data_IF_795776695151
#
_entry.id   IF_795776695151
#
_cell.length_a   1.000
_cell.length_b   1.000
_cell.length_c   1.000
_cell.angle_alpha   90.00
_cell.angle_beta   90.00
_cell.angle_gamma   90.00
#
_symmetry.space_group_name_H-M   'P 1'
#
loop_
_entity.id
_entity.type
_entity.pdbx_description
1 polymer ?
#
# COMPACT_ATOMS: atom_id res chain seq x y z
N UNK A 1 22.41 -2.84 -9.19
CA UNK A 1 21.15 -3.60 -9.16
C UNK A 1 20.39 -2.76 -8.00
N UNK A 2 19.81 -1.42 -8.28
CA UNK A 2 19.11 -0.86 -7.05
C UNK A 2 18.15 -2.12 -6.53
N UNK A 3 18.03 -2.05 -5.01
CA UNK A 3 17.50 -3.37 -4.65
C UNK A 3 16.00 -2.80 -4.19
N UNK A 4 15.28 -3.05 -4.42
CA UNK A 4 13.46 -2.90 -4.68
C UNK A 4 13.73 -3.15 -3.04
N UNK A 5 13.38 -1.75 -2.51
CA UNK A 5 12.76 -2.18 -0.92
C UNK A 5 11.60 -3.21 -1.12
N UNK A 6 11.20 -4.12 -0.71
CA UNK A 6 10.36 -5.11 -0.30
C UNK A 6 10.34 -5.19 0.90
N UNK A 7 8.97 -4.53 1.39
CA UNK A 7 8.08 -4.81 2.68
C UNK A 7 7.63 -6.22 3.00
N UNK A 8 8.75 -6.50 4.67
CA UNK A 8 8.12 -7.67 5.00
C UNK A 8 9.64 -8.40 5.21
N UNK A 9 9.06 -9.90 5.58
CA UNK A 9 10.50 -10.71 5.66
C UNK A 9 11.17 -10.71 4.07
N UNK A 10 13.05 -10.14 4.09
CA UNK A 10 13.34 -10.68 2.86
C UNK A 10 13.72 -11.88 2.60
N UNK A 11 13.18 -12.53 1.95
CA UNK A 11 13.72 -14.38 0.99
C UNK A 11 12.60 -14.49 -0.29
N UNK A 12 12.97 -15.85 -0.24
CA UNK A 12 12.50 -16.27 -1.30
C UNK A 12 10.94 -16.55 -0.89
N UNK A 13 9.67 -16.14 -2.06
CA UNK A 13 8.40 -15.97 -1.53
C UNK A 13 8.28 -14.49 -1.01
N UNK A 14 9.19 -13.63 -0.56
CA UNK A 14 8.61 -12.22 -0.39
C UNK A 14 7.12 -11.65 -1.13
N UNK A 15 5.98 -11.29 -0.23
CA UNK A 15 5.08 -10.48 -1.09
C UNK A 15 5.31 -9.32 -1.69
N UNK A 16 4.86 -9.35 -2.95
CA UNK A 16 5.49 -8.23 -3.92
C UNK A 16 4.07 -7.03 -3.89
N UNK A 17 2.98 -6.98 -2.90
CA UNK A 17 2.34 -6.10 -2.38
C UNK A 17 1.83 -6.55 -0.59
N UNK A 18 1.91 -4.96 -0.15
CA UNK A 18 2.11 -5.26 1.52
C UNK A 18 0.37 -4.52 1.60
N UNK A 19 -0.31 -5.69 1.91
CA UNK A 19 -1.30 -5.32 2.98
C UNK A 19 -2.35 -4.63 2.00
N UNK A 20 -3.51 -4.42 2.24
CA UNK A 20 -4.80 -3.58 1.41
C UNK A 20 -4.85 -2.33 2.43
N UNK A 21 -4.77 -1.44 1.60
CA UNK A 21 -5.17 -0.28 2.10
C UNK A 21 -6.45 0.41 1.64
N UNK A 22 -6.78 1.68 2.47
CA UNK A 22 -7.95 2.22 1.86
C UNK A 22 -7.60 3.56 1.27
N UNK A 23 -8.12 3.85 0.29
CA UNK A 23 -8.15 4.87 -0.76
C UNK A 23 -8.77 5.56 0.35
N UNK A 24 -7.77 6.57 0.52
CA UNK A 24 -8.65 8.19 1.47
C UNK A 24 -9.20 9.47 0.08
N UNK A 25 -8.61 9.08 -1.09
CA UNK A 25 -8.86 9.94 -2.10
C UNK A 25 -8.34 9.82 -3.14
N UNK A 26 -9.51 10.47 -4.11
CA UNK A 26 -8.69 10.40 -5.51
C UNK A 26 -8.01 11.97 -5.88
N UNK A 27 -6.62 11.91 -6.89
CA UNK A 27 -6.08 12.68 -7.15
C UNK A 27 -5.96 13.11 -8.72
N UNK A 28 -7.13 13.52 -9.25
CA UNK A 28 -7.19 13.77 -11.04
C UNK A 28 -7.23 12.24 -11.03
N UNK A 29 -6.87 12.14 -12.52
CA UNK A 29 -7.44 10.47 -13.15
C UNK A 29 -6.42 9.65 -12.98
N UNK A 30 -4.93 9.37 -12.41
CA UNK A 30 -4.08 9.03 -12.56
C UNK A 30 -3.46 8.97 -10.76
N UNK A 31 -3.54 9.38 -9.82
CA UNK A 31 -2.96 9.29 -8.95
C UNK A 31 -4.42 8.99 -7.66
N UNK A 32 -4.27 8.23 -6.60
CA UNK A 32 -4.94 7.97 -5.29
C UNK A 32 -3.73 8.41 -3.76
N UNK A 33 -4.70 8.59 -2.71
CA UNK A 33 -4.32 8.89 -1.57
C UNK A 33 -4.53 8.00 -1.15
N UNK A 34 -4.04 7.28 -0.58
CA UNK A 34 -4.30 6.09 0.63
C UNK A 34 -4.22 6.48 2.04
N UNK A 35 -4.90 5.80 3.38
CA UNK A 35 -4.56 5.86 4.56
C UNK A 35 -3.77 4.65 4.66
N UNK A 36 -2.37 5.22 5.02
CA UNK A 36 -1.18 4.16 5.49
C UNK A 36 -1.17 4.24 6.80
N UNK A 37 -1.07 3.05 7.81
CA UNK A 37 -0.30 3.01 9.08
C UNK A 37 0.98 3.91 9.44
N UNK A 38 0.47 4.94 10.65
CA UNK A 38 1.70 5.32 11.08
C UNK A 38 3.01 4.72 11.43
N UNK A 39 3.21 3.73 11.15
CA UNK A 39 4.48 2.48 10.79
C UNK A 39 5.25 2.99 9.33
N UNK A 40 4.32 3.66 8.42
CA UNK A 40 4.88 3.90 7.06
C UNK A 40 4.68 5.52 6.97
N UNK A 41 4.87 6.34 8.11
CA UNK A 41 5.19 7.96 8.04
C UNK A 41 6.14 7.88 6.97
N UNK A 42 6.65 7.40 7.13
CA UNK A 42 8.21 8.15 5.86
C UNK A 42 7.75 7.53 4.40
N UNK A 43 6.79 7.34 4.24
CA UNK A 43 6.01 6.72 2.89
C UNK A 43 4.76 8.08 1.84
N UNK A 44 5.03 8.33 1.35
CA UNK A 44 4.36 9.12 0.45
C UNK A 44 2.52 8.28 0.14
N UNK A 45 1.77 9.29 0.93
CA UNK A 45 0.63 8.54 0.92
C UNK A 45 -0.36 8.38 -0.60
N UNK A 46 0.16 9.27 -1.28
CA UNK A 46 0.06 9.41 -3.04
C UNK A 46 0.50 9.00 -4.05
N UNK A 47 -0.05 7.95 -4.97
CA UNK A 47 0.28 6.76 -5.41
C UNK A 47 -0.49 6.88 -6.76
N UNK A 48 0.44 6.44 -8.11
CA UNK A 48 0.08 6.52 -9.46
C UNK A 48 -0.66 5.07 -9.32
N UNK A 49 -1.61 5.41 -10.09
CA UNK A 49 -2.55 3.59 -10.58
C UNK A 49 -2.11 2.46 -10.80
N UNK A 50 -1.23 2.39 -11.66
CA UNK A 50 -0.42 1.43 -12.00
C UNK A 50 0.28 0.58 -10.68
N UNK A 51 0.98 1.74 -9.77
CA UNK A 51 2.00 0.84 -8.14
C UNK A 51 0.17 0.31 -7.84
N UNK A 52 -1.03 0.44 -7.74
CA UNK A 52 -1.76 -0.31 -7.18
C UNK A 52 -2.45 -1.27 -7.29
N UNK A 53 -2.79 -2.24 -6.84
CA UNK A 53 -4.17 -3.27 -7.49
C UNK A 53 -5.07 -3.18 -6.55
N UNK A 54 -6.27 -3.57 -7.15
CA UNK A 54 -7.33 -3.87 -6.81
C UNK A 54 -7.35 -5.29 -5.76
N UNK A 55 -7.72 -4.60 -4.76
CA UNK A 55 -8.15 -6.01 -3.54
C UNK A 55 -9.56 -6.58 -3.53
N UNK A 56 -9.29 -7.79 -4.45
CA UNK A 56 -10.48 -8.43 -4.65
C UNK A 56 -11.21 -9.39 -3.17
N UNK A 57 -10.72 -8.77 -1.99
CA UNK A 57 -11.43 -9.71 -0.59
C UNK A 57 -12.19 -8.29 -0.19
N UNK A 58 -12.81 -9.44 1.04
CA UNK A 58 -13.34 -8.70 2.45
C UNK A 58 -12.93 -7.29 2.49
N UNK A 59 -13.49 -6.68 2.40
CA UNK A 59 -13.04 -4.93 2.93
C UNK A 59 -12.86 -4.67 4.21
N UNK A 60 -13.38 -5.71 5.44
CA UNK A 60 -12.82 -6.29 6.89
C UNK A 60 -11.46 -6.62 6.69
N UNK A 61 -10.81 -6.93 6.00
CA UNK A 61 -9.17 -7.36 6.08
C UNK A 61 -8.25 -6.06 5.89
N UNK A 62 -9.03 -5.09 5.55
CA UNK A 62 -8.01 -4.05 5.68
C UNK A 62 -8.29 -3.64 7.24
N UNK A 63 -6.65 -3.92 7.59
CA UNK A 63 -6.30 -3.73 9.26
C UNK A 63 -5.96 -2.10 9.66
N UNK A 64 -7.04 -2.23 10.18
CA UNK A 64 -7.29 -0.65 10.65
C UNK A 64 -6.25 -0.09 11.23
N UNK A 65 -5.63 0.66 11.10
CA UNK A 65 -4.95 1.09 11.20
C UNK A 65 -4.81 1.91 12.44
N UNK A 66 -3.89 0.96 14.27
CA UNK A 66 -4.64 0.94 15.24
C UNK A 66 -2.94 1.95 15.73
N UNK A 67 -3.06 3.24 16.39
CA UNK A 67 -2.15 4.39 16.26
C UNK A 67 -2.85 5.37 15.83
#
# INVERSE_FOLDING_TARGET
MKDVMRFGKKGKLSPRYIIPYRISKRIGNLAYELELPQELVAVHTVFHISLLKKCMGDPSLIIPTQG
#
